data_IF_737458072477
#
_entry.id   IF_737458072477
#
_cell.length_a   1.000
_cell.length_b   1.000
_cell.length_c   1.000
_cell.angle_alpha   90.00
_cell.angle_beta   90.00
_cell.angle_gamma   90.00
#
_symmetry.space_group_name_H-M   'P 1'
#
loop_
_entity.id
_entity.type
_entity.pdbx_description
1 polymer ?
#
# COMPACT_ATOMS: atom_id res chain seq x y z
N UNK A 1 15.64 -35.51 -65.09
CA UNK A 1 15.48 -34.42 -64.58
C UNK A 1 15.23 -34.72 -63.46
N UNK A 2 16.51 -34.53 -61.77
CA UNK A 2 15.78 -34.49 -60.41
C UNK A 2 15.69 -33.45 -60.46
N UNK A 3 13.99 -32.86 -60.18
CA UNK A 3 13.58 -31.91 -59.54
C UNK A 3 13.96 -31.50 -58.45
N UNK A 4 15.51 -30.44 -57.80
CA UNK A 4 15.72 -30.19 -56.28
C UNK A 4 14.33 -28.79 -55.66
N UNK A 5 13.65 -29.57 -55.08
CA UNK A 5 13.10 -28.62 -54.29
C UNK A 5 13.68 -27.83 -53.36
N UNK A 6 13.91 -26.98 -52.74
CA UNK A 6 15.05 -26.22 -51.79
C UNK A 6 13.86 -26.30 -50.64
N UNK A 7 13.95 -27.16 -49.66
CA UNK A 7 13.45 -26.95 -48.29
C UNK A 7 14.08 -25.54 -47.62
N UNK A 8 13.07 -24.35 -47.77
CA UNK A 8 12.89 -22.98 -46.71
C UNK A 8 13.16 -23.74 -45.24
N UNK A 9 13.89 -23.69 -44.37
CA UNK A 9 13.44 -23.74 -43.16
C UNK A 9 12.92 -22.60 -42.64
N UNK A 10 11.92 -23.08 -41.94
CA UNK A 10 10.99 -22.13 -41.02
C UNK A 10 11.87 -21.10 -39.98
N UNK A 11 12.85 -20.77 -39.93
CA UNK A 11 12.98 -19.91 -38.87
C UNK A 11 12.48 -19.78 -37.95
N UNK A 12 12.37 -20.34 -36.84
CA UNK A 12 11.70 -20.24 -35.42
C UNK A 12 12.01 -18.98 -34.38
N UNK A 13 11.30 -17.70 -34.73
CA UNK A 13 11.37 -16.66 -33.83
C UNK A 13 11.61 -17.07 -32.35
N UNK A 14 12.75 -17.59 -31.46
CA UNK A 14 12.12 -18.14 -30.25
C UNK A 14 13.02 -16.62 -29.49
N UNK A 15 11.64 -15.84 -29.00
CA UNK A 15 11.78 -15.28 -27.72
C UNK A 15 12.54 -15.47 -26.40
N UNK A 16 13.32 -15.04 -26.06
CA UNK A 16 13.10 -15.76 -24.78
C UNK A 16 12.79 -14.39 -23.58
N UNK A 17 12.66 -15.17 -22.71
CA UNK A 17 12.23 -14.45 -21.43
C UNK A 17 13.06 -13.97 -20.32
N UNK A 18 13.38 -12.63 -20.03
CA UNK A 18 14.35 -12.52 -19.10
C UNK A 18 13.92 -12.82 -17.39
N UNK A 19 14.73 -14.24 -16.51
CA UNK A 19 14.76 -14.95 -15.69
C UNK A 19 14.63 -13.96 -14.23
N UNK A 20 13.71 -14.33 -13.77
CA UNK A 20 13.78 -13.41 -12.05
C UNK A 20 15.00 -12.88 -12.15
N UNK A 21 15.39 -11.71 -11.37
CA UNK A 21 16.41 -11.02 -10.68
C UNK A 21 17.11 -10.39 -12.38
N UNK A 22 16.74 -10.32 -13.47
CA UNK A 22 17.42 -9.57 -14.84
C UNK A 22 15.96 -9.06 -15.15
N UNK A 23 16.31 -7.87 -16.23
CA UNK A 23 15.50 -7.37 -16.68
C UNK A 23 15.54 -7.13 -18.45
N UNK A 24 14.57 -7.08 -19.34
CA UNK A 24 15.46 -6.42 -20.49
C UNK A 24 14.70 -5.20 -21.19
N UNK A 25 14.93 -3.93 -21.17
CA UNK A 25 14.23 -2.77 -21.57
C UNK A 25 13.76 -3.00 -23.08
N UNK A 26 12.65 -2.43 -23.37
CA UNK A 26 12.02 -2.62 -25.13
C UNK A 26 13.11 -2.57 -25.65
N UNK A 27 13.63 -3.44 -27.02
CA UNK A 27 14.54 -3.05 -27.87
C UNK A 27 15.76 -3.38 -27.69
N UNK A 28 16.22 -4.29 -26.26
CA UNK A 28 17.40 -5.09 -25.72
C UNK A 28 17.67 -6.42 -26.56
N UNK A 29 18.85 -6.85 -26.46
CA UNK A 29 18.96 -8.19 -27.35
C UNK A 29 19.76 -8.98 -26.15
N UNK A 30 19.24 -8.55 -25.14
CA UNK A 30 20.07 -9.71 -24.12
C UNK A 30 19.71 -8.95 -22.69
N UNK A 31 19.39 -10.20 -21.14
CA UNK A 31 19.05 -9.57 -20.19
C UNK A 31 19.82 -9.20 -19.58
N UNK A 32 19.94 -8.42 -18.81
CA UNK A 32 20.78 -7.50 -17.94
C UNK A 32 20.27 -7.68 -16.34
N UNK A 33 21.35 -7.98 -15.71
CA UNK A 33 20.94 -8.59 -14.09
C UNK A 33 20.83 -7.10 -13.52
N UNK A 34 20.14 -7.22 -12.78
CA UNK A 34 19.46 -6.61 -11.60
C UNK A 34 20.57 -5.88 -10.36
N UNK A 35 20.78 -5.00 -10.23
CA UNK A 35 21.76 -4.12 -8.63
C UNK A 35 21.69 -5.14 -7.70
N UNK A 36 22.15 -4.91 -6.46
CA UNK A 36 21.96 -5.50 -4.95
C UNK A 36 20.58 -4.22 -4.56
N UNK A 37 20.29 -4.38 -4.08
CA UNK A 37 19.04 -3.48 -3.61
C UNK A 37 17.96 -3.03 -4.57
N UNK A 38 17.98 -3.37 -5.58
CA UNK A 38 16.78 -3.47 -6.56
C UNK A 38 16.01 -5.35 -6.59
N UNK A 39 15.38 -5.34 -7.32
CA UNK A 39 14.67 -7.04 -7.76
C UNK A 39 13.89 -6.52 -8.82
N UNK A 40 13.79 -7.71 -9.58
CA UNK A 40 12.74 -8.41 -10.69
C UNK A 40 12.33 -9.54 -9.91
N UNK A 41 11.41 -9.90 -9.18
CA UNK A 41 11.21 -10.90 -8.86
C UNK A 41 10.03 -12.31 -9.42
N UNK A 42 9.63 -11.57 -10.95
CA UNK A 42 9.05 -12.41 -11.80
C UNK A 42 9.99 -12.25 -12.98
N UNK A 43 9.71 -13.44 -13.88
CA UNK A 43 10.12 -13.76 -15.08
C UNK A 43 10.08 -12.32 -15.97
N UNK A 44 10.28 -12.01 -16.96
CA UNK A 44 9.89 -11.00 -18.29
C UNK A 44 10.05 -9.31 -17.75
N UNK A 45 10.47 -8.84 -16.22
CA UNK A 45 10.44 -7.59 -15.98
C UNK A 45 11.28 -6.65 -17.24
N UNK A 46 10.71 -5.66 -17.27
CA UNK A 46 11.35 -4.72 -18.26
C UNK A 46 12.17 -3.71 -17.75
N UNK A 47 12.36 -3.52 -16.40
CA UNK A 47 13.08 -2.89 -15.46
C UNK A 47 13.15 -3.55 -14.03
N UNK A 48 14.68 -3.54 -13.49
CA UNK A 48 14.66 -3.67 -12.08
C UNK A 48 14.13 -2.82 -11.26
N UNK A 49 13.00 -3.00 -10.05
CA UNK A 49 12.25 -2.23 -9.16
C UNK A 49 13.50 -2.19 -7.74
N UNK A 50 13.38 -0.60 -7.24
CA UNK A 50 14.13 -0.42 -6.24
C UNK A 50 13.55 -1.15 -4.81
N UNK A 51 14.53 -1.70 -3.96
CA UNK A 51 13.94 -2.14 -3.28
C UNK A 51 13.26 -0.78 -2.03
N UNK A 52 12.07 -1.14 -1.24
CA UNK A 52 10.82 0.41 -0.61
C UNK A 52 11.62 0.36 0.38
N UNK A 53 11.58 1.80 1.13
CA UNK A 53 11.45 1.62 2.68
C UNK A 53 10.83 0.66 3.11
N UNK A 54 11.63 0.70 4.36
CA UNK A 54 11.27 -0.70 5.47
C UNK A 54 11.23 -2.39 4.68
N UNK A 55 11.72 -2.02 3.63
CA UNK A 55 12.37 -3.38 3.10
C UNK A 55 13.95 -3.87 3.02
N UNK A 56 14.14 -5.00 2.88
CA UNK A 56 15.45 -5.80 2.61
C UNK A 56 15.14 -6.15 1.37
N UNK A 57 16.23 -6.17 0.62
CA UNK A 57 16.21 -6.77 -0.75
C UNK A 57 17.81 -7.75 -0.83
N UNK A 58 18.14 -8.51 -0.16
CA UNK A 58 19.38 -9.00 -0.26
C UNK A 58 19.43 -10.29 -1.36
N UNK A 59 18.44 -10.32 -2.12
CA UNK A 59 18.12 -11.06 -3.55
C UNK A 59 17.54 -10.14 -4.29
N UNK A 60 18.05 -10.42 -5.53
CA UNK A 60 17.12 -10.06 -7.05
C UNK A 60 16.22 -10.55 -6.95
N UNK A 61 16.24 -11.54 -6.94
CA UNK A 61 15.01 -12.65 -7.71
C UNK A 61 14.09 -12.88 -7.03
N UNK A 62 14.11 -12.24 -5.76
CA UNK A 62 13.05 -12.17 -4.98
C UNK A 62 12.43 -10.52 -4.79
N UNK A 63 10.91 -11.07 -4.09
CA UNK A 63 10.34 -9.94 -3.85
C UNK A 63 10.76 -9.32 -2.45
N UNK A 64 11.02 -8.32 -2.09
CA UNK A 64 11.60 -7.34 -0.82
C UNK A 64 10.88 -8.25 0.33
N UNK A 65 11.50 -7.91 1.79
CA UNK A 65 11.50 -8.60 2.69
C UNK A 65 11.42 -7.50 3.23
N UNK A 66 10.28 -7.65 4.20
CA UNK A 66 9.91 -6.70 5.29
C UNK A 66 11.00 -6.74 6.42
N UNK A 67 11.51 -5.56 6.63
CA UNK A 67 12.70 -5.16 7.77
C UNK A 67 12.14 -5.96 9.05
N UNK A 68 12.58 -7.10 10.09
CA UNK A 68 12.22 -7.91 10.78
C UNK A 68 11.78 -6.95 12.25
N UNK A 69 11.61 -7.14 13.02
CA UNK A 69 11.09 -6.57 14.03
C UNK A 69 12.31 -6.14 15.16
N UNK A 70 11.82 -4.51 15.57
CA UNK A 70 13.25 -4.06 16.21
C UNK A 70 14.38 -3.35 14.98
N UNK A 71 14.00 -3.69 13.43
CA UNK A 71 14.89 -2.94 12.67
C UNK A 71 14.21 -2.61 11.81
N UNK A 72 14.91 -1.62 11.28
CA UNK A 72 14.34 -0.59 10.10
C UNK A 72 14.82 -0.53 8.88
N UNK A 73 14.50 0.08 7.91
CA UNK A 73 14.93 0.58 6.40
C UNK A 73 14.84 1.83 6.05
N UNK A 74 15.10 3.02 6.18
CA UNK A 74 15.17 4.64 5.94
C UNK A 74 15.41 4.72 4.75
N UNK A 75 15.87 4.13 3.90
CA UNK A 75 16.30 4.38 2.95
C UNK A 75 16.32 3.39 1.61
N UNK A 76 15.70 3.99 0.12
CA UNK A 76 15.53 2.58 -0.82
C UNK A 76 17.23 1.97 -0.85
N UNK A 77 16.94 1.53 -2.18
CA UNK A 77 17.89 0.52 -2.51
C UNK A 77 18.57 -0.33 -1.80
N UNK A 78 18.17 -0.79 -0.15
CA UNK A 78 19.20 -1.58 0.58
C UNK A 78 18.98 -3.26 0.27
N UNK A 79 20.02 -3.77 0.45
CA UNK A 79 20.48 -5.54 0.93
C UNK A 79 19.96 -5.89 2.65
N UNK A 80 19.41 -4.74 3.86
CA UNK A 80 19.56 -5.28 4.80
C UNK A 80 18.88 -4.12 5.83
N UNK A 81 18.44 -4.58 7.08
CA UNK A 81 17.59 -3.40 7.95
C UNK A 81 18.68 -2.98 8.83
N UNK A 82 18.82 -1.76 9.43
CA UNK A 82 19.02 -1.70 10.32
C UNK A 82 18.41 -1.70 11.63
N UNK A 83 19.49 -1.82 12.90
CA UNK A 83 19.09 -2.21 14.12
C UNK A 83 18.24 -0.63 14.84
N UNK A 84 17.07 -0.56 15.52
CA UNK A 84 16.83 0.56 16.07
C UNK A 84 17.32 0.33 17.50
N UNK A 85 18.32 1.76 17.80
CA UNK A 85 19.16 2.29 18.70
C UNK A 85 18.45 2.03 20.42
N UNK A 86 19.15 2.08 21.15
CA UNK A 86 18.73 1.58 22.66
C UNK A 86 18.07 2.86 23.09
N UNK A 87 16.18 2.30 23.84
CA UNK A 87 15.47 3.34 23.61
C UNK A 87 14.39 4.04 22.89
N UNK A 88 14.77 3.08 21.90
CA UNK A 88 13.86 3.37 20.43
C UNK A 88 13.02 1.72 19.91
N UNK A 89 12.02 1.53 19.39
CA UNK A 89 12.11 -0.19 18.82
C UNK A 89 11.24 0.32 17.65
N UNK A 90 11.22 -0.90 16.91
CA UNK A 90 10.55 -1.07 15.56
C UNK A 90 9.41 -2.22 16.36
N UNK A 91 8.61 -1.50 16.80
CA UNK A 91 7.24 -2.83 16.98
C UNK A 91 6.52 -3.79 16.20
N UNK A 92 6.94 -3.43 14.50
CA UNK A 92 6.20 -3.63 13.40
C UNK A 92 7.35 -4.35 11.98
N UNK A 93 7.13 -5.34 11.43
CA UNK A 93 7.95 -5.65 10.17
C UNK A 93 8.03 -4.57 9.41
N UNK A 94 8.82 -4.22 8.49
CA UNK A 94 8.35 -3.68 7.48
C UNK A 94 8.60 -2.06 7.82
N UNK A 95 8.84 -1.41 9.17
CA UNK A 95 9.21 -0.25 9.72
C UNK A 95 10.63 0.60 8.75
N UNK A 96 9.92 1.76 8.85
CA UNK A 96 11.30 2.66 7.55
C UNK A 96 11.76 3.32 8.76
N UNK A 97 11.12 3.69 10.08
CA UNK A 97 12.10 4.49 11.27
C UNK A 97 11.48 3.86 12.67
N UNK A 98 12.41 4.04 13.54
CA UNK A 98 12.23 3.62 14.81
C UNK A 98 11.57 4.32 16.15
N UNK A 99 10.85 3.96 16.28
CA UNK A 99 9.66 4.94 17.44
C UNK A 99 10.05 4.72 18.64
N UNK A 100 9.81 6.16 19.47
CA UNK A 100 10.25 6.00 20.84
C UNK A 100 9.90 4.99 22.18
N UNK A 101 10.43 4.17 22.59
CA UNK A 101 10.00 3.75 23.83
C UNK A 101 9.20 4.25 24.64
N UNK A 102 7.81 3.93 24.76
CA UNK A 102 6.72 4.42 25.70
C UNK A 102 7.36 4.61 27.09
N UNK A 103 6.56 6.13 27.63
CA UNK A 103 6.66 5.90 28.67
C UNK A 103 6.35 4.99 29.66
N UNK A 104 7.06 4.37 30.84
CA UNK A 104 6.91 3.44 31.88
C UNK A 104 7.33 1.93 31.50
N UNK A 105 7.43 2.11 30.09
CA UNK A 105 8.14 0.66 29.11
C UNK A 105 9.70 0.48 28.98
N UNK A 106 10.29 -0.87 28.86
CA UNK A 106 12.10 -0.55 28.47
C UNK A 106 12.51 -1.51 27.50
N UNK A 107 12.37 -0.78 26.16
CA UNK A 107 12.81 -1.41 24.79
C UNK A 107 14.14 -1.94 24.95
N UNK A 108 14.29 -2.79 24.94
CA UNK A 108 15.85 -3.67 24.37
C UNK A 108 15.72 -4.19 23.13
N UNK A 109 16.82 -3.71 22.26
CA UNK A 109 17.14 -3.96 20.71
C UNK A 109 17.50 -5.53 21.03
N UNK A 110 16.77 -6.33 20.18
CA UNK A 110 17.20 -7.60 20.16
C UNK A 110 16.69 -8.34 18.85
N UNK A 111 17.54 -7.49 17.97
CA UNK A 111 17.14 -7.94 16.24
C UNK A 111 18.75 -8.64 16.37
N UNK A 112 18.67 -10.05 15.94
CA UNK A 112 20.37 -10.59 15.28
C UNK A 112 20.27 -9.61 13.84
N UNK A 113 21.60 -9.24 14.17
CA UNK A 113 22.40 -8.30 12.95
C UNK A 113 21.67 -9.08 11.59
N UNK A 114 20.76 -8.11 10.64
CA UNK A 114 20.64 -8.70 9.51
C UNK A 114 21.95 -8.25 8.54
N UNK A 115 22.90 -7.41 8.81
CA UNK A 115 23.87 -7.24 8.18
C UNK A 115 24.77 -7.78 8.78
N UNK A 116 26.14 -8.40 8.21
CA UNK A 116 26.99 -8.38 8.50
C UNK A 116 28.17 -7.65 7.55
N UNK A 117 28.71 -6.97 8.29
CA UNK A 117 29.67 -6.03 8.45
C UNK A 117 30.20 -4.73 7.14
N UNK A 118 30.14 -3.34 7.51
CA UNK A 118 31.18 -3.15 7.31
C UNK A 118 31.60 -1.34 8.55
N UNK A 119 32.60 -1.83 9.07
CA UNK A 119 32.69 -1.23 9.95
C UNK A 119 32.46 0.50 10.56
N UNK A 120 31.87 0.60 11.72
CA UNK A 120 31.63 1.52 12.48
C UNK A 120 33.03 2.28 12.94
N UNK A 121 33.84 2.86 12.27
CA UNK A 121 34.51 3.85 12.66
C UNK A 121 34.38 4.92 13.50
N UNK A 122 34.17 4.76 14.37
CA UNK A 122 34.42 5.62 15.65
C UNK A 122 35.81 5.87 15.94
N UNK A 123 35.98 6.80 14.81
CA UNK A 123 36.61 8.22 15.14
C UNK A 123 36.31 9.92 15.28
N UNK A 124 36.25 9.64 16.51
CA UNK A 124 36.54 11.58 17.16
C UNK A 124 36.72 12.32 16.43
N UNK A 125 36.12 13.23 15.26
CA UNK A 125 36.54 14.59 15.05
C UNK A 125 35.47 15.60 14.86
N UNK A 126 35.73 16.62 15.77
CA UNK A 126 35.27 17.54 16.20
C UNK A 126 36.15 18.74 15.15
N UNK A 127 35.03 19.28 13.89
CA UNK A 127 35.49 20.00 13.30
C UNK A 127 34.50 20.90 12.58
N UNK A 128 34.64 22.26 13.07
CA UNK A 128 34.22 23.03 12.45
C UNK A 128 33.79 23.60 11.35
N UNK A 129 31.60 24.60 11.14
CA UNK A 129 31.66 24.91 9.91
C UNK A 129 32.59 25.58 9.32
N UNK A 130 32.39 25.37 8.07
CA UNK A 130 32.64 26.27 6.75
C UNK A 130 31.46 25.91 5.58
N UNK A 131 30.91 27.48 5.15
CA UNK A 131 30.12 27.59 4.07
C UNK A 131 30.82 27.24 2.90
N UNK A 132 29.38 27.31 2.14
CA UNK A 132 29.95 27.76 -0.15
C UNK A 132 30.12 26.10 -0.44
N UNK A 133 29.67 25.77 -1.44
CA UNK A 133 28.76 26.59 -2.55
C UNK A 133 27.70 25.44 -3.39
N UNK A 134 26.74 25.42 -4.21
CA UNK A 134 25.55 24.94 -4.96
C UNK A 134 26.18 24.64 -6.02
N UNK A 135 26.13 23.80 -6.60
CA UNK A 135 25.81 22.70 -7.93
C UNK A 135 24.80 22.37 -8.23
N UNK A 136 23.65 23.10 -9.19
CA UNK A 136 22.45 22.24 -9.36
C UNK A 136 22.47 21.04 -10.17
N UNK A 137 22.23 19.95 -9.48
CA UNK A 137 21.60 18.78 -10.12
C UNK A 137 20.39 18.43 -10.08
N UNK A 138 19.42 18.88 -11.58
CA UNK A 138 18.29 18.91 -11.09
C UNK A 138 17.89 16.72 -11.09
N UNK A 139 17.36 16.98 -9.25
CA UNK A 139 17.14 15.37 -9.08
C UNK A 139 15.23 15.49 -9.88
N UNK A 140 15.36 14.87 -10.38
CA UNK A 140 13.64 14.36 -10.54
C UNK A 140 13.00 14.12 -9.26
N UNK A 141 11.93 14.34 -8.89
CA UNK A 141 11.56 14.10 -7.18
C UNK A 141 11.09 12.73 -7.20
N UNK A 142 11.64 12.26 -6.03
CA UNK A 142 11.07 11.12 -5.56
C UNK A 142 9.91 10.77 -5.38
N UNK A 143 8.75 10.32 -5.95
CA UNK A 143 7.67 10.16 -5.27
C UNK A 143 7.95 9.78 -3.88
N UNK A 144 7.80 10.10 -2.44
CA UNK A 144 7.79 9.52 -1.05
C UNK A 144 6.05 9.57 -1.35
N UNK A 145 5.69 7.84 -1.39
CA UNK A 145 4.91 6.76 -1.51
C UNK A 145 4.28 6.72 0.07
N UNK A 146 3.52 7.95 0.26
CA UNK A 146 2.67 7.97 1.42
C UNK A 146 1.28 8.65 1.16
N UNK A 147 0.56 8.37 0.53
CA UNK A 147 -1.08 8.34 0.17
C UNK A 147 -1.99 8.41 1.68
N UNK A 148 -1.81 7.26 1.90
CA UNK A 148 -2.73 7.06 3.48
C UNK A 148 -1.75 7.87 4.77
N UNK A 149 -0.84 7.98 4.69
CA UNK A 149 -0.12 8.97 5.84
C UNK A 149 -0.25 10.38 5.69
N UNK A 150 -0.33 10.71 3.91
CA UNK A 150 -0.55 12.39 3.33
C UNK A 150 -1.52 12.69 3.84
N UNK A 151 -2.68 11.84 3.75
CA UNK A 151 -3.53 12.25 3.66
C UNK A 151 -4.49 12.36 5.31
N UNK A 152 -3.73 11.46 6.01
CA UNK A 152 -4.20 11.39 7.36
C UNK A 152 -3.66 12.67 8.23
N UNK A 153 -2.27 13.07 8.29
CA UNK A 153 -1.42 14.17 8.53
C UNK A 153 -1.96 15.49 7.76
N UNK A 154 -2.90 15.50 6.60
CA UNK A 154 -3.55 16.94 6.23
C UNK A 154 -5.14 17.36 6.65
N UNK A 155 -6.20 16.25 7.31
CA UNK A 155 -6.92 15.75 8.02
C UNK A 155 -7.11 15.92 9.60
N UNK A 156 -7.71 17.12 10.09
CA UNK A 156 -8.06 16.65 11.81
C UNK A 156 -8.91 15.68 11.99
N UNK A 157 -9.53 14.37 11.18
CA UNK A 157 -10.22 13.74 11.60
C UNK A 157 -9.80 12.67 13.12
N UNK A 158 -11.42 13.07 13.93
CA UNK A 158 -11.36 12.04 15.53
C UNK A 158 -12.12 11.27 15.00
N UNK A 159 -12.19 10.43 16.07
CA UNK A 159 -13.43 9.67 16.31
C UNK A 159 -13.69 8.50 15.24
N UNK A 160 -12.54 8.07 14.46
CA UNK A 160 -12.65 7.13 13.66
C UNK A 160 -12.93 5.69 13.51
N UNK A 161 -13.77 5.30 13.11
CA UNK A 161 -13.88 3.92 12.42
C UNK A 161 -12.86 3.57 11.25
N UNK A 162 -11.80 3.30 11.18
CA UNK A 162 -11.09 2.77 10.32
C UNK A 162 -11.24 1.55 9.60
N UNK A 163 -12.05 1.40 8.08
CA UNK A 163 -12.05 0.12 7.41
C UNK A 163 -10.62 0.44 6.38
N UNK A 164 -10.19 -1.02 6.77
CA UNK A 164 -9.06 -1.14 6.17
C UNK A 164 -9.19 -2.44 5.24
N UNK A 165 -8.84 -2.07 3.60
CA UNK A 165 -8.08 -3.67 2.90
C UNK A 165 -6.64 -3.80 3.41
N UNK A 166 -6.59 -5.02 3.56
CA UNK A 166 -5.81 -6.21 3.76
C UNK A 166 -5.52 -7.49 2.80
N UNK A 167 -5.87 -6.94 1.88
CA UNK A 167 -5.67 -7.87 0.69
C UNK A 167 -4.12 -8.26 0.10
N UNK A 168 -3.45 -8.98 -0.32
CA UNK A 168 -2.23 -9.23 -0.58
C UNK A 168 -2.04 -8.17 -1.77
N UNK A 169 -2.66 -7.30 -2.66
CA UNK A 169 -2.30 -6.42 -3.45
C UNK A 169 -1.84 -5.13 -2.91
N UNK A 170 -2.37 -5.09 -1.53
CA UNK A 170 -1.98 -3.79 -0.64
C UNK A 170 -0.98 -3.68 0.06
N UNK A 171 0.58 -4.68 -0.66
CA UNK A 171 1.36 -4.74 0.33
C UNK A 171 1.99 -3.68 -0.03
N UNK A 172 2.35 -2.62 -0.81
CA UNK A 172 2.32 -1.08 -0.91
C UNK A 172 2.12 -0.50 0.20
N UNK A 173 0.60 -0.39 0.55
CA UNK A 173 0.04 0.12 1.62
C UNK A 173 0.06 -0.28 2.90
N UNK A 174 0.59 -1.65 3.28
CA UNK A 174 0.68 -1.72 4.62
C UNK A 174 2.04 -0.89 5.39
N UNK A 175 2.90 -0.46 4.96
CA UNK A 175 3.42 0.06 5.41
C UNK A 175 3.08 1.55 6.12
N UNK A 176 2.09 2.10 5.10
CA UNK A 176 1.81 3.39 5.52
C UNK A 176 0.24 3.31 7.02
N UNK A 177 0.07 1.97 6.77
CA UNK A 177 -1.08 1.74 7.75
C UNK A 177 -0.17 1.23 8.76
N UNK A 178 0.49 0.64 8.80
CA UNK A 178 1.47 0.13 9.86
C UNK A 178 1.88 1.43 10.92
N UNK A 179 2.41 2.25 10.21
CA UNK A 179 3.13 3.72 10.69
C UNK A 179 1.69 4.32 10.67
N UNK A 180 0.51 4.58 10.37
CA UNK A 180 -0.64 5.03 10.76
C UNK A 180 -1.39 4.38 12.35
N UNK A 181 -1.34 3.24 12.00
CA UNK A 181 -1.61 2.32 13.63
C UNK A 181 -0.89 2.64 14.63
N UNK A 182 0.31 2.95 14.27
CA UNK A 182 1.46 3.67 15.54
C UNK A 182 0.60 4.77 16.41
N UNK A 183 0.66 5.69 15.25
CA UNK A 183 0.41 7.23 15.69
C UNK A 183 -0.79 6.98 15.86
N UNK A 184 -2.03 6.51 15.27
CA UNK A 184 -3.47 6.50 16.03
C UNK A 184 -3.48 6.23 17.81
N UNK A 185 -2.53 5.28 17.67
CA UNK A 185 -2.59 4.46 18.97
C UNK A 185 -2.08 5.64 20.24
N UNK A 186 -1.45 6.24 19.92
CA UNK A 186 -0.64 7.37 20.62
C UNK A 186 -1.77 8.70 20.69
N UNK A 187 -2.32 8.85 19.95
CA UNK A 187 -3.02 10.48 19.82
C UNK A 187 -4.65 9.77 19.71
N UNK A 188 -5.19 8.75 20.13
CA UNK A 188 -6.48 8.29 20.07
C UNK A 188 -7.09 8.56 19.29
N UNK A 189 -6.78 8.89 17.89
CA UNK A 189 -7.50 9.33 17.10
C UNK A 189 -8.60 8.16 16.28
N UNK A 190 -8.04 6.96 16.32
CA UNK A 190 -8.78 5.91 15.77
C UNK A 190 -9.51 5.47 16.69
N UNK A 191 -10.97 4.71 16.94
CA UNK A 191 -11.65 4.15 17.92
C UNK A 191 -11.87 2.89 17.36
N UNK A 192 -12.13 1.99 16.57
CA UNK A 192 -12.06 0.91 15.87
C UNK A 192 -11.59 0.67 14.64
N UNK A 193 -10.78 -0.32 14.53
CA UNK A 193 -10.33 -0.91 13.32
C UNK A 193 -11.42 -2.09 12.73
N UNK A 194 -11.14 -2.20 11.66
CA UNK A 194 -11.88 -3.21 10.74
C UNK A 194 -10.97 -3.61 9.60
N UNK A 195 -10.09 -4.76 9.45
CA UNK A 195 -9.79 -4.87 8.49
C UNK A 195 -10.50 -6.29 7.65
N UNK A 196 -10.29 -6.36 6.85
CA UNK A 196 -10.94 -7.24 5.56
C UNK A 196 -9.57 -7.55 4.57
N UNK A 197 -10.35 -9.05 4.29
CA UNK A 197 -9.14 -9.91 3.15
C UNK A 197 -9.89 -10.54 2.02
N UNK A 198 -11.08 -10.40 2.16
CA UNK A 198 -12.44 -11.11 1.00
C UNK A 198 -12.56 -12.11 0.87
N UNK A 199 -13.10 -12.75 2.07
CA UNK A 199 -13.54 -13.92 2.56
C UNK A 199 -12.66 -15.18 3.30
N UNK A 200 -11.36 -14.68 3.92
CA UNK A 200 -10.44 -15.51 3.93
C UNK A 200 -9.95 -16.93 3.04
N UNK A 201 -9.34 -16.71 1.68
CA UNK A 201 -9.21 -17.75 0.98
C UNK A 201 -10.43 -18.08 0.05
N UNK A 202 -11.33 -17.78 0.59
CA UNK A 202 -13.22 -18.35 0.05
C UNK A 202 -12.38 -18.73 -1.48
N UNK A 203 -13.20 -19.48 -1.97
CA UNK A 203 -13.20 -19.37 -3.80
C UNK A 203 -14.13 -18.76 -3.82
N UNK A 204 -14.70 -17.98 -5.27
CA UNK A 204 -15.05 -16.63 -5.83
C UNK A 204 -16.72 -17.17 -5.55
N UNK A 205 -16.82 -18.54 -5.89
CA UNK A 205 -18.05 -18.93 -6.28
C UNK A 205 -19.01 -19.36 -5.05
N UNK A 206 -18.15 -19.16 -4.12
CA UNK A 206 -18.86 -19.22 -2.49
C UNK A 206 -18.71 -18.30 -2.01
N UNK A 207 -18.25 -17.30 -2.47
CA UNK A 207 -18.50 -15.44 -1.90
C UNK A 207 -20.24 -15.52 -2.39
N UNK A 208 -20.59 -14.91 -1.18
CA UNK A 208 -22.08 -14.44 -0.82
C UNK A 208 -22.10 -12.80 -0.71
N UNK A 209 -22.82 -12.14 -1.51
CA UNK A 209 -22.77 -11.12 -1.30
C UNK A 209 -23.46 -10.47 0.31
N UNK A 210 -22.56 -9.49 0.80
CA UNK A 210 -23.18 -9.37 2.33
C UNK A 210 -23.14 -10.14 3.62
N UNK A 211 -22.15 -11.64 3.72
CA UNK A 211 -21.43 -12.60 4.03
C UNK A 211 -20.41 -13.14 3.56
N UNK A 212 -19.80 -12.35 3.06
CA UNK A 212 -18.69 -13.03 2.13
C UNK A 212 -17.07 -13.43 3.62
N UNK A 213 -17.07 -12.70 4.60
CA UNK A 213 -16.58 -12.86 5.76
C UNK A 213 -15.41 -12.38 5.22
N UNK A 214 -14.13 -13.19 6.21
CA UNK A 214 -12.71 -12.12 6.16
C UNK A 214 -13.05 -11.01 6.63
N UNK A 215 -13.27 -10.20 7.61
CA UNK A 215 -13.57 -9.18 8.29
C UNK A 215 -13.31 -9.56 9.92
N UNK A 216 -12.26 -8.99 10.29
CA UNK A 216 -11.33 -8.78 11.77
C UNK A 216 -11.27 -7.20 12.20
N UNK A 217 -12.04 -7.77 13.65
CA UNK A 217 -12.49 -6.05 13.96
C UNK A 217 -11.68 -6.11 15.53
N UNK A 218 -11.24 -4.83 15.43
CA UNK A 218 -10.65 -4.65 17.31
C UNK A 218 -11.14 -2.97 17.75
N UNK A 219 -11.24 -2.98 19.00
CA UNK A 219 -11.03 -1.55 19.83
C UNK A 219 -9.98 -0.92 20.01
N UNK A 220 -9.22 -0.09 19.73
CA UNK A 220 -8.00 0.74 19.99
C UNK A 220 -7.83 0.43 20.87
N UNK A 221 -9.28 0.27 22.35
CA UNK A 221 -8.79 0.38 23.56
C UNK A 221 -8.51 -0.96 24.29
N UNK A 222 -8.51 -1.81 23.13
CA UNK A 222 -7.62 -3.30 23.56
C UNK A 222 -6.14 -3.57 23.50
N UNK A 223 -5.88 -2.14 23.14
CA UNK A 223 -4.49 -2.16 23.24
C UNK A 223 -3.71 -2.15 21.72
N UNK A 224 -2.90 -1.93 21.76
CA UNK A 224 -2.06 -1.56 20.44
C UNK A 224 -1.29 -3.24 20.18
N UNK A 225 -0.98 -4.10 20.79
CA UNK A 225 -0.87 -5.48 20.95
C UNK A 225 -1.97 -6.72 19.98
N UNK A 226 -3.36 -6.10 20.97
CA UNK A 226 -4.47 -6.55 19.71
C UNK A 226 -5.02 -5.51 18.61
N UNK A 227 -4.82 -5.16 18.81
CA UNK A 227 -4.62 -4.62 17.28
C UNK A 227 -3.57 -4.95 16.24
N UNK A 228 -2.45 -4.91 16.10
CA UNK A 228 -1.75 -5.93 15.75
C UNK A 228 -1.96 -7.29 15.60
N UNK A 229 -1.99 -7.91 16.23
CA UNK A 229 -2.86 -9.55 16.12
C UNK A 229 -4.09 -9.28 15.14
N UNK A 230 -4.90 -8.68 15.40
CA UNK A 230 -6.23 -8.91 14.56
C UNK A 230 -5.46 -8.35 12.88
N UNK A 231 -4.82 -7.59 12.99
CA UNK A 231 -3.75 -6.87 11.39
C UNK A 231 -3.56 -8.27 11.00
N UNK A 232 -2.29 -8.74 11.57
CA UNK A 232 -1.67 -10.12 11.23
C UNK A 232 -2.18 -10.59 11.08
N UNK A 233 -3.68 -11.56 11.58
CA UNK A 233 -4.65 -12.39 11.93
C UNK A 233 -5.55 -12.25 10.24
N UNK A 234 -5.94 -11.18 10.36
CA UNK A 234 -6.49 -10.99 8.91
C UNK A 234 -5.91 -11.33 7.58
N UNK A 235 -4.81 -10.81 7.66
CA UNK A 235 -3.82 -10.41 6.47
C UNK A 235 -2.83 -12.20 5.96
N UNK A 236 -3.24 -12.95 7.23
CA UNK A 236 -2.49 -13.96 7.18
C UNK A 236 -3.81 -14.91 6.73
N UNK A 237 -5.26 -14.91 7.02
CA UNK A 237 -6.46 -15.27 6.58
C UNK A 237 -6.78 -15.24 5.60
N UNK A 238 -6.23 -14.15 4.97
CA UNK A 238 -6.27 -13.64 3.62
C UNK A 238 -4.87 -14.41 2.47
N UNK A 239 -5.71 -14.22 0.89
CA UNK A 239 -4.25 -14.62 0.22
C UNK A 239 -3.86 -13.18 -0.46
N UNK A 240 -3.45 -13.65 -1.76
CA UNK A 240 -3.56 -12.66 -2.51
C UNK A 240 -4.92 -12.56 -3.70
N UNK A 241 -5.33 -12.77 -3.62
CA UNK A 241 -6.63 -13.29 -3.88
C UNK A 241 -6.64 -12.27 -5.23
N UNK A 242 -7.16 -11.79 -6.18
CA UNK A 242 -7.85 -11.69 -7.33
C UNK A 242 -9.24 -10.51 -6.82
N UNK A 243 -8.97 -9.49 -6.98
CA UNK A 243 -10.56 -8.77 -7.20
C UNK A 243 -11.73 -9.21 -7.72
N UNK A 244 -13.13 -9.11 -7.01
CA UNK A 244 -13.38 -8.17 -6.57
C UNK A 244 -14.01 -8.68 -5.34
N UNK A 245 -13.47 -7.35 -4.65
CA UNK A 245 -13.05 -7.77 -2.99
C UNK A 245 -14.69 -7.33 -2.16
N UNK A 246 -14.48 -7.37 -0.63
CA UNK A 246 -16.21 -6.74 -0.14
C UNK A 246 -15.91 -5.84 0.61
N UNK A 247 -15.56 -4.58 0.15
CA UNK A 247 -15.40 -3.48 1.05
C UNK A 247 -16.77 -2.50 1.86
N UNK A 248 -18.06 -3.14 1.37
CA UNK A 248 -19.24 -2.80 1.46
C UNK A 248 -19.72 -3.48 3.29
N UNK A 249 -19.56 -4.25 3.17
CA UNK A 249 -19.93 -5.09 3.85
C UNK A 249 -18.98 -5.24 5.55
N UNK A 250 -17.71 -4.88 5.32
CA UNK A 250 -16.85 -4.28 6.00
C UNK A 250 -16.80 -2.75 6.54
N UNK A 251 -17.78 -2.06 5.38
CA UNK A 251 -18.06 -0.25 5.80
C UNK A 251 -19.33 -0.87 6.15
N UNK A 252 -20.01 -1.56 6.37
CA UNK A 252 -22.00 -2.22 6.90
C UNK A 252 -21.25 -2.33 8.57
N UNK A 253 -20.30 -2.94 9.09
CA UNK A 253 -20.10 -4.28 9.94
C UNK A 253 -19.36 -2.73 10.59
N UNK A 254 -18.45 -2.16 10.39
CA UNK A 254 -17.78 -0.90 10.99
C UNK A 254 -19.11 -0.11 11.62
N UNK A 255 -20.08 0.49 10.45
CA UNK A 255 -20.88 1.22 11.30
C UNK A 255 -21.99 0.67 12.23
N UNK A 256 -22.38 -0.33 12.34
CA UNK A 256 -23.11 -1.43 13.47
C UNK A 256 -22.22 -1.69 14.97
N UNK A 257 -20.89 -1.88 14.63
CA UNK A 257 -20.03 -2.10 16.00
C UNK A 257 -19.33 -0.73 16.43
N UNK A 258 -19.74 0.12 15.48
CA UNK A 258 -18.61 1.80 16.15
C UNK A 258 -19.74 2.98 16.15
N UNK A 259 -20.69 3.33 17.24
CA UNK A 259 -21.54 3.85 17.20
C UNK A 259 -21.04 5.55 17.91
N UNK A 260 -19.88 5.79 18.48
CA UNK A 260 -19.21 6.57 18.54
C UNK A 260 -18.12 6.90 17.59
N UNK A 261 -18.01 6.41 16.41
CA UNK A 261 -17.31 6.46 15.22
C UNK A 261 -18.26 7.97 14.60
N UNK A 262 -17.71 8.76 14.41
CA UNK A 262 -18.06 10.02 13.64
C UNK A 262 -17.69 9.98 12.14
N UNK A 263 -16.42 10.08 11.91
CA UNK A 263 -15.72 9.77 11.36
C UNK A 263 -15.49 8.11 10.35
N UNK A 264 -16.06 8.04 9.22
CA UNK A 264 -15.62 6.26 9.01
C UNK A 264 -14.77 6.59 7.21
N UNK A 265 -13.25 5.80 7.45
CA UNK A 265 -12.24 6.10 6.60
C UNK A 265 -12.42 4.71 6.28
N UNK A 266 -12.36 4.39 5.12
CA UNK A 266 -12.55 3.79 3.90
C UNK A 266 -10.78 3.72 3.49
N UNK A 267 -10.01 2.81 3.97
CA UNK A 267 -8.76 3.02 2.84
C UNK A 267 -8.71 1.72 1.66
N UNK A 268 -8.93 1.65 0.09
CA UNK A 268 -9.47 0.88 -0.34
C UNK A 268 -8.23 0.85 -1.62
N UNK A 269 -7.87 -0.39 -2.47
CA UNK A 269 -6.77 -0.26 -3.48
C UNK A 269 -7.99 0.55 -4.30
N UNK A 270 -6.90 0.91 -5.13
CA UNK A 270 -7.29 1.68 -6.80
C UNK A 270 -7.31 0.65 -7.91
N UNK A 271 -6.81 -1.03 -7.70
CA UNK A 271 -7.04 -1.72 -8.54
C UNK A 271 -7.66 -2.75 -8.37
N UNK A 272 -8.37 -2.94 -7.22
CA UNK A 272 -9.82 -3.55 -6.67
C UNK A 272 -10.78 -2.63 -7.13
N UNK A 273 -12.07 -3.37 -7.55
CA UNK A 273 -13.47 -3.07 -7.36
C UNK A 273 -14.15 -3.75 -6.63
N UNK A 274 -15.09 -3.33 -5.91
CA UNK A 274 -15.99 -3.60 -4.87
C UNK A 274 -17.09 -4.34 -5.28
N UNK A 275 -17.05 -5.70 -5.23
CA UNK A 275 -18.06 -6.88 -5.60
C UNK A 275 -19.08 -6.54 -5.22
N UNK A 276 -19.44 -5.92 -3.90
CA UNK A 276 -21.05 -5.39 -2.53
C UNK A 276 -21.09 -4.14 -2.78
N UNK A 277 -20.91 -3.41 -3.82
CA UNK A 277 -21.44 -2.19 -4.34
C UNK A 277 -23.02 -2.27 -4.45
N UNK A 278 -23.77 -3.14 -4.65
CA UNK A 278 -25.09 -2.97 -4.04
C UNK A 278 -25.71 -2.74 -2.97
N UNK A 279 -24.53 -2.97 -1.93
CA UNK A 279 -25.19 -3.01 -0.46
C UNK A 279 -24.91 -1.36 -0.11
N UNK A 280 -24.53 -0.53 -1.21
CA UNK A 280 -24.14 1.05 -0.81
C UNK A 280 -25.53 1.77 0.19
N UNK A 281 -26.99 1.03 -0.61
CA UNK A 281 -27.78 1.47 0.02
C UNK A 281 -28.20 1.55 1.36
N UNK A 282 -27.45 0.77 2.16
CA UNK A 282 -27.65 0.04 3.29
C UNK A 282 -26.46 0.94 4.14
N UNK A 283 -25.94 1.77 3.90
CA UNK A 283 -24.81 2.57 4.44
C UNK A 283 -25.05 3.96 5.07
N UNK A 284 -25.29 3.83 6.59
CA UNK A 284 -25.67 4.89 6.94
C UNK A 284 -25.22 6.17 7.39
N UNK A 285 -23.80 6.16 7.09
CA UNK A 285 -22.99 7.24 7.10
C UNK A 285 -21.64 7.71 5.99
N UNK A 286 -21.60 9.24 6.05
CA UNK A 286 -20.60 9.54 4.77
C UNK A 286 -19.43 8.51 5.20
N UNK A 287 -19.11 8.32 4.00
CA UNK A 287 -17.47 7.71 3.61
C UNK A 287 -16.67 8.28 3.35
N UNK A 288 -15.63 8.20 4.28
CA UNK A 288 -14.01 8.93 3.79
C UNK A 288 -13.00 8.18 2.80
N UNK A 289 -13.06 7.79 1.48
CA UNK A 289 -12.66 7.21 1.01
C UNK A 289 -11.37 7.69 0.45
N UNK A 290 -9.95 6.68 1.03
CA UNK A 290 -8.69 6.94 0.93
C UNK A 290 -8.36 6.11 -0.21
N UNK A 291 -7.72 6.68 -1.34
CA UNK A 291 -7.22 5.38 -2.92
C UNK A 291 -5.58 5.31 -2.59
N UNK A 292 -5.59 4.36 -2.21
CA UNK A 292 -4.13 3.65 -1.35
C UNK A 292 -3.68 3.16 -3.36
N UNK A 293 -2.33 3.29 -3.51
CA UNK A 293 -1.57 2.98 -4.32
C UNK A 293 -1.96 3.87 -5.59
N UNK A 294 -2.97 5.23 -5.66
CA UNK A 294 -2.95 5.93 -6.25
C UNK A 294 -1.51 6.85 -6.75
N UNK A 295 -1.23 7.31 -7.77
CA UNK A 295 -0.18 7.94 -7.86
C UNK A 295 -0.39 9.11 -8.82
N UNK A 296 0.33 10.28 -8.38
CA UNK A 296 -0.08 11.88 -8.77
C UNK A 296 -0.41 11.94 -10.25
N UNK A 297 -1.45 12.06 -11.25
CA UNK A 297 -1.67 12.09 -12.74
C UNK A 297 -2.12 11.09 -13.16
N UNK A 298 -2.34 9.99 -12.34
CA UNK A 298 -2.67 8.45 -12.61
C UNK A 298 -4.38 8.49 -12.90
N UNK A 299 -4.78 7.10 -12.73
CA UNK A 299 -6.58 7.13 -12.91
C UNK A 299 -6.68 6.61 -11.37
N UNK A 300 -8.31 7.05 -11.04
CA UNK A 300 -8.94 6.47 -9.72
C UNK A 300 -9.65 5.53 -10.46
N UNK A 301 -10.25 4.35 -9.48
CA UNK A 301 -11.37 3.58 -9.34
C UNK A 301 -12.93 4.39 -9.66
N UNK A 302 -13.20 4.52 -10.40
CA UNK A 302 -15.15 5.12 -10.44
C UNK A 302 -15.39 3.86 -10.02
N UNK A 303 -15.25 3.35 -9.24
CA UNK A 303 -16.14 3.13 -7.98
C UNK A 303 -16.13 2.93 -6.51
N UNK A 304 -14.64 3.63 -6.72
CA UNK A 304 -14.45 4.15 -5.14
C UNK A 304 -15.13 5.89 -5.34
N UNK A 305 -15.35 6.23 -6.57
CA UNK A 305 -15.64 7.77 -6.09
C UNK A 305 -17.33 7.46 -6.13
N UNK A 306 -17.85 5.97 -6.74
CA UNK A 306 -19.71 5.78 -6.45
C UNK A 306 -19.82 5.74 -5.06
N UNK A 307 -18.32 5.06 -3.97
CA UNK A 307 -18.76 4.65 -2.30
C UNK A 307 -18.85 6.12 -2.16
N UNK A 308 -18.14 7.18 -2.22
CA UNK A 308 -18.13 8.30 -1.88
C UNK A 308 -19.05 9.41 -2.36
N UNK A 309 -19.48 9.17 -3.19
CA UNK A 309 -20.78 9.66 -3.71
C UNK A 309 -21.78 9.10 -3.25
N UNK A 310 -22.40 8.00 -3.43
CA UNK A 310 -23.64 7.59 -3.19
C UNK A 310 -23.84 7.46 -1.45
N UNK A 311 -23.03 7.67 -0.51
CA UNK A 311 -22.98 7.74 0.93
C UNK A 311 -22.58 9.47 1.45
N UNK A 312 -22.46 10.14 0.41
CA UNK A 312 -22.51 11.65 0.63
C UNK A 312 -21.12 12.04 1.22
N UNK A 313 -20.03 10.72 0.97
CA UNK A 313 -18.87 11.25 1.51
C UNK A 313 -17.65 11.69 0.51
N UNK A 314 -16.71 11.45 0.68
CA UNK A 314 -15.23 12.04 0.21
C UNK A 314 -14.47 11.26 -0.07
N UNK A 315 -13.74 11.90 -1.27
CA UNK A 315 -12.94 10.60 -1.99
C UNK A 315 -11.19 11.68 -1.64
N UNK A 316 -10.29 11.10 -1.01
CA UNK A 316 -8.66 11.67 -0.83
C UNK A 316 -7.90 10.72 -1.76
N UNK A 317 -7.00 11.44 -2.57
CA UNK A 317 -5.90 10.66 -3.01
C UNK A 317 -4.47 11.20 -2.53
N UNK A 318 -3.35 11.07 -3.09
CA UNK A 318 -2.30 11.58 -2.67
C UNK A 318 -1.98 13.43 -3.00
N UNK A 319 -2.27 13.78 -3.76
CA UNK A 319 -2.40 15.01 -4.27
C UNK A 319 -3.86 15.61 -4.52
N UNK A 320 -5.22 15.38 -3.78
CA UNK A 320 -6.57 15.68 -4.21
C UNK A 320 -7.32 15.45 -3.15
N UNK A 321 -8.65 16.15 -3.06
CA UNK A 321 -9.24 16.16 -1.79
C UNK A 321 -10.82 16.08 -2.66
N UNK A 322 -11.42 15.70 -2.75
CA UNK A 322 -13.01 15.93 -3.04
C UNK A 322 -14.15 15.51 -2.19
N UNK A 323 -14.50 17.07 -1.20
CA UNK A 323 -15.15 17.04 -0.50
C UNK A 323 -17.15 16.55 -0.52
N UNK A 324 -17.48 17.13 -1.90
CA UNK A 324 -18.58 17.73 -2.46
C UNK A 324 -19.11 16.74 -3.18
N UNK A 325 -18.60 15.66 -3.36
CA UNK A 325 -19.43 14.28 -4.71
C UNK A 325 -20.57 14.73 -4.87
N UNK A 326 -21.42 14.08 -3.71
CA UNK A 326 -22.70 14.30 -2.94
C UNK A 326 -24.03 15.31 -3.49
N UNK A 327 -22.96 16.46 -4.29
CA UNK A 327 -23.72 17.39 -4.68
C UNK A 327 -23.79 17.54 -6.34
N UNK A 328 -23.49 16.66 -6.81
CA UNK A 328 -23.17 16.33 -8.72
C UNK A 328 -24.49 16.15 -8.93
N UNK A 329 -24.36 15.81 -9.95
CA UNK A 329 -25.91 15.82 -10.90
C UNK A 329 -25.75 14.85 -12.07
N UNK A 330 -26.48 14.45 -12.04
CA UNK A 330 -26.17 13.53 -13.85
C UNK A 330 -25.72 13.96 -15.00
N UNK A 331 -24.73 13.61 -15.58
CA UNK A 331 -23.80 14.55 -16.67
C UNK A 331 -22.73 15.41 -16.31
N UNK A 332 -22.85 15.85 -14.50
CA UNK A 332 -21.39 16.22 -14.29
C UNK A 332 -20.54 15.59 -14.16
N UNK A 333 -19.13 16.39 -14.77
CA UNK A 333 -18.35 15.65 -14.64
C UNK A 333 -16.62 16.19 -13.80
N UNK A 334 -16.26 15.05 -13.12
CA UNK A 334 -14.60 15.89 -12.35
C UNK A 334 -13.56 15.42 -13.26
N UNK A 335 -12.61 15.68 -12.52
CA UNK A 335 -11.11 15.29 -13.59
C UNK A 335 -10.43 14.94 -11.90
N UNK A 336 -10.15 13.66 -12.54
CA UNK A 336 -9.13 13.23 -11.07
C UNK A 336 -7.78 12.62 -11.64
N UNK A 337 -6.71 13.42 -11.80
CA UNK A 337 -5.38 12.94 -12.47
C UNK A 337 -5.78 13.17 -13.52
N UNK A 338 -5.13 11.96 -14.48
CA UNK A 338 -5.64 12.30 -15.82
C UNK A 338 -6.97 12.18 -16.25
N UNK A 339 -7.64 11.47 -15.38
CA UNK A 339 -8.91 11.28 -15.96
C UNK A 339 -9.97 11.64 -15.83
N UNK A 340 -10.67 11.99 -16.88
CA UNK A 340 -12.34 12.61 -16.67
C UNK A 340 -13.55 11.64 -16.43
N UNK A 341 -14.00 11.20 -15.19
CA UNK A 341 -15.23 11.11 -14.96
C UNK A 341 -16.63 11.86 -14.75
N UNK A 342 -17.87 11.15 -15.71
CA UNK A 342 -18.98 11.74 -16.11
C UNK A 342 -19.77 10.97 -14.72
N UNK A 343 -20.76 11.42 -14.09
CA UNK A 343 -21.91 11.17 -13.15
C UNK A 343 -22.88 10.96 -14.23
N UNK A 344 -22.82 9.31 -14.34
CA UNK A 344 -24.58 8.84 -14.96
C UNK A 344 -25.51 8.34 -13.95
N UNK A 345 -26.65 7.24 -14.27
CA UNK A 345 -27.66 6.84 -13.52
C UNK A 345 -27.65 5.95 -12.65
N UNK A 346 -26.41 5.02 -12.67
CA UNK A 346 -25.48 4.04 -12.37
C UNK A 346 -24.46 4.35 -11.36
N UNK A 347 -23.87 5.49 -11.52
CA UNK A 347 -22.90 5.89 -10.91
C UNK A 347 -22.03 6.77 -11.76
N UNK A 348 -20.36 6.38 -11.65
CA UNK A 348 -19.40 7.37 -12.32
C UNK A 348 -18.81 6.17 -13.43
N UNK A 349 -18.84 6.72 -14.61
CA UNK A 349 -18.11 6.11 -15.43
C UNK A 349 -17.10 7.11 -16.16
N UNK A 350 -15.85 6.63 -16.35
CA UNK A 350 -14.71 7.62 -16.99
C UNK A 350 -15.02 7.55 -18.44
N UNK A 351 -14.65 8.58 -18.55
CA UNK A 351 -14.92 9.26 -20.41
C UNK A 351 -13.68 9.59 -21.22
N UNK A 352 -12.44 10.06 -19.93
CA UNK A 352 -11.34 9.87 -21.20
C UNK A 352 -10.19 9.83 -19.95
#
# INVERSE_FOLDING_TARGET
MRSVIPKIEEEEMEVEICEAGTYSPGGADECTPCEKGTYAAKPGAPACYFCPKGHMCPRTDAVPEQCPLGTYNNISRQTCCRVCEPGKFALLKGMFQCDDCPSGYRCRARAKLPCEDEAMNTTTTTTTRTSESTTTRTATPTVDEETVTGVLKRHNWTDIGAVVDVTGSMAACYAQIDQWLALSHTNKLVQYFVFFNDGDNKPNKDKVIGSTGGIYAVHTNEGIAKVLTTLDTAKKNGGGGDGPENDIEAIIYTIGNCSTCENIIHIADNQATPRDLILLDEVTKPIKVIVCKYIPGTLVNPKLLDIAYKTGGSLHTLDLDIETLGSLKVDDTIQVGTGTYRLDVTGFIRIA
#
